data_IF_937357022019
#
_entry.id   IF_937357022019
#
_cell.length_a   1.000
_cell.length_b   1.000
_cell.length_c   1.000
_cell.angle_alpha   90.00
_cell.angle_beta   90.00
_cell.angle_gamma   90.00
#
_symmetry.space_group_name_H-M   'P 1'
#
loop_
_entity.id
_entity.type
_entity.pdbx_description
1 polymer ?
#
# COMPACT_ATOMS: atom_id res chain seq x y z
N UNK A 1 26.00 -20.99 -30.80
CA UNK A 1 26.99 -19.49 -30.37
C UNK A 1 26.29 -18.75 -29.99
N UNK A 2 25.01 -19.16 -29.34
CA UNK A 2 23.74 -17.79 -28.87
C UNK A 2 23.76 -18.60 -27.46
N UNK A 3 24.29 -19.17 -26.47
CA UNK A 3 23.83 -19.31 -25.58
C UNK A 3 24.90 -18.88 -24.64
N UNK A 4 25.59 -18.13 -24.43
CA UNK A 4 26.76 -17.09 -23.61
C UNK A 4 25.94 -15.89 -22.96
N UNK A 5 25.34 -15.14 -24.17
CA UNK A 5 24.93 -13.81 -23.62
C UNK A 5 23.96 -13.97 -22.61
N UNK A 6 23.34 -14.53 -22.36
CA UNK A 6 22.16 -14.60 -21.65
C UNK A 6 22.39 -15.03 -19.36
N UNK A 7 24.04 -15.04 -19.53
CA UNK A 7 24.40 -15.90 -18.54
C UNK A 7 24.42 -14.81 -17.24
N UNK A 8 25.06 -13.49 -17.57
CA UNK A 8 25.38 -12.85 -16.18
C UNK A 8 24.46 -11.93 -16.19
N UNK A 9 23.30 -11.31 -16.76
CA UNK A 9 22.72 -10.45 -16.46
C UNK A 9 21.33 -10.88 -15.03
N UNK A 10 20.94 -12.44 -14.62
CA UNK A 10 20.37 -12.61 -13.78
C UNK A 10 20.87 -12.55 -12.37
N UNK A 11 22.41 -12.06 -12.23
CA UNK A 11 22.54 -11.99 -10.58
C UNK A 11 22.61 -10.53 -10.38
N UNK A 12 22.18 -9.66 -10.80
CA UNK A 12 22.52 -8.23 -10.74
C UNK A 12 20.78 -7.35 -9.82
N UNK A 13 19.81 -8.61 -9.66
CA UNK A 13 18.48 -8.16 -9.09
C UNK A 13 18.44 -7.20 -7.73
N UNK A 14 19.31 -7.75 -7.05
CA UNK A 14 19.54 -7.36 -5.64
C UNK A 14 20.62 -5.75 -5.59
N UNK A 15 21.17 -5.48 -6.66
CA UNK A 15 22.58 -4.68 -6.88
C UNK A 15 21.83 -3.22 -6.50
N UNK A 16 20.34 -3.04 -6.98
CA UNK A 16 19.64 -1.65 -7.01
C UNK A 16 19.54 -1.74 -5.39
N UNK A 17 19.01 -2.90 -4.53
CA UNK A 17 18.59 -2.50 -3.39
C UNK A 17 19.93 -2.86 -2.48
N UNK A 18 20.76 -3.24 -2.33
CA UNK A 18 22.61 -2.71 -2.15
C UNK A 18 22.77 -1.23 -2.28
N UNK A 19 22.73 -1.06 -3.25
CA UNK A 19 23.15 0.17 -3.60
C UNK A 19 21.98 1.63 -2.98
N UNK A 20 21.20 1.00 -3.01
CA UNK A 20 20.30 1.74 -2.26
C UNK A 20 20.22 1.99 -0.67
N UNK A 21 20.40 0.97 -0.36
CA UNK A 21 21.49 0.61 1.23
C UNK A 21 22.02 1.21 1.83
N UNK A 22 23.12 1.36 0.96
CA UNK A 22 24.44 1.88 1.24
C UNK A 22 24.54 3.00 0.86
N UNK A 23 23.79 3.76 0.37
CA UNK A 23 23.52 5.45 0.42
C UNK A 23 22.98 5.53 1.20
N UNK A 24 21.71 4.91 1.74
CA UNK A 24 21.22 5.27 2.43
C UNK A 24 22.06 5.23 4.23
N UNK A 25 22.46 4.43 4.36
CA UNK A 25 23.70 4.60 5.43
C UNK A 25 24.04 5.59 5.59
N UNK A 26 25.14 6.18 4.43
CA UNK A 26 25.61 7.32 4.42
C UNK A 26 25.30 8.21 4.48
N UNK A 27 24.19 8.57 4.50
CA UNK A 27 23.11 9.71 4.91
C UNK A 27 22.70 9.56 6.83
N UNK A 28 23.10 8.62 7.61
CA UNK A 28 22.30 8.52 8.83
C UNK A 28 20.92 7.71 8.66
N UNK A 29 20.56 7.09 7.47
CA UNK A 29 19.51 6.79 7.49
C UNK A 29 19.67 5.08 7.70
N UNK A 30 18.52 4.31 7.88
CA UNK A 30 18.13 3.28 7.93
C UNK A 30 18.65 2.22 6.04
N UNK A 31 19.50 0.77 6.47
CA UNK A 31 19.45 0.37 5.44
C UNK A 31 18.37 -0.27 4.35
N UNK A 32 17.26 -0.38 5.01
CA UNK A 32 15.93 -0.32 4.37
C UNK A 32 15.31 0.93 4.46
N UNK A 33 14.21 1.32 3.33
CA UNK A 33 13.35 2.71 3.73
C UNK A 33 12.12 2.21 4.84
N UNK A 34 12.14 3.57 5.94
CA UNK A 34 11.92 3.86 6.75
C UNK A 34 9.79 2.89 6.78
N UNK A 35 9.15 2.87 5.47
CA UNK A 35 8.44 2.09 5.18
C UNK A 35 8.50 0.62 5.54
N UNK A 36 9.69 0.07 4.94
CA UNK A 36 9.67 -1.25 5.03
C UNK A 36 9.94 -1.54 6.45
N UNK A 37 10.42 -0.74 7.17
CA UNK A 37 10.74 -1.29 8.84
C UNK A 37 9.84 -1.09 9.39
N UNK A 38 8.92 0.02 9.18
CA UNK A 38 7.80 0.17 9.87
C UNK A 38 6.39 -0.27 9.92
N UNK A 39 6.20 -0.72 8.57
CA UNK A 39 5.34 -1.43 7.91
C UNK A 39 5.07 -2.81 7.76
N UNK A 40 6.39 -3.38 7.47
CA UNK A 40 7.23 -4.52 7.62
C UNK A 40 6.11 -5.47 8.84
N UNK A 41 6.72 -7.38 8.50
CA UNK A 41 6.06 -8.29 9.46
C UNK A 41 7.08 -8.24 10.00
N UNK A 42 7.52 -8.00 11.18
CA UNK A 42 9.11 -8.49 11.69
C UNK A 42 8.39 -9.89 12.53
N UNK A 43 9.50 -10.80 12.46
CA UNK A 43 9.37 -12.03 13.08
C UNK A 43 8.82 -11.96 14.39
N UNK A 44 8.59 -12.55 14.88
CA UNK A 44 8.04 -13.19 16.74
C UNK A 44 8.28 -14.33 16.95
N UNK A 45 9.62 -14.80 17.42
CA UNK A 45 10.19 -15.96 17.78
C UNK A 45 9.99 -16.23 19.10
N UNK A 46 8.89 -14.99 19.93
CA UNK A 46 8.86 -15.75 21.13
C UNK A 46 7.60 -16.70 21.07
N UNK A 47 6.55 -17.28 20.65
CA UNK A 47 5.67 -18.09 20.47
C UNK A 47 5.93 -18.72 19.84
N UNK A 48 5.28 -20.19 19.81
CA UNK A 48 4.90 -21.13 18.19
C UNK A 48 4.14 -20.44 17.29
N UNK A 49 3.06 -19.53 17.65
CA UNK A 49 1.81 -19.09 16.88
C UNK A 49 2.87 -17.95 16.21
N UNK A 50 3.84 -17.27 16.49
CA UNK A 50 4.84 -16.12 15.93
C UNK A 50 5.58 -17.06 15.15
N UNK A 51 5.81 -17.99 15.22
CA UNK A 51 7.11 -18.69 14.22
C UNK A 51 6.20 -19.14 13.49
N UNK A 52 4.89 -20.16 13.35
CA UNK A 52 4.42 -20.31 12.47
C UNK A 52 3.82 -19.36 11.93
N UNK A 53 3.94 -17.55 12.26
CA UNK A 53 3.30 -16.66 11.16
C UNK A 53 4.57 -16.79 10.66
N UNK A 54 6.00 -17.18 10.77
CA UNK A 54 6.84 -16.13 10.17
C UNK A 54 6.91 -17.39 9.03
N UNK A 55 6.71 -18.87 9.24
CA UNK A 55 7.26 -19.88 8.17
C UNK A 55 5.82 -20.22 7.33
N UNK A 56 5.07 -19.46 7.41
CA UNK A 56 4.12 -19.40 6.20
C UNK A 56 2.22 -18.96 6.84
N UNK A 57 2.18 -19.57 7.72
CA UNK A 57 0.59 -19.03 8.42
C UNK A 57 0.17 -17.99 7.56
N UNK A 58 1.15 -16.74 7.69
CA UNK A 58 0.49 -15.25 7.78
C UNK A 58 0.30 -15.31 6.32
N UNK A 59 0.68 -16.04 5.05
CA UNK A 59 0.66 -16.45 3.96
C UNK A 59 -1.15 -16.70 3.79
N UNK A 60 -0.87 -17.58 4.32
CA UNK A 60 -2.13 -18.44 4.73
C UNK A 60 -3.58 -17.91 4.80
N UNK A 61 -3.27 -16.62 6.05
CA UNK A 61 -4.33 -16.08 6.69
C UNK A 61 -4.12 -15.04 5.49
N UNK A 62 -3.50 -14.63 5.02
CA UNK A 62 -3.57 -13.08 4.07
C UNK A 62 -4.31 -14.05 2.73
N UNK A 63 -3.92 -14.90 2.67
CA UNK A 63 -4.66 -15.66 1.34
C UNK A 63 -6.50 -15.41 1.27
N UNK A 64 -6.18 -16.12 2.51
CA UNK A 64 -7.69 -16.47 2.95
C UNK A 64 -8.56 -15.37 2.99
N UNK A 65 -8.39 -13.88 3.49
CA UNK A 65 -8.43 -12.67 3.41
C UNK A 65 -8.90 -12.05 1.84
N UNK A 66 -8.11 -12.68 0.76
CA UNK A 66 -8.14 -12.18 -0.14
C UNK A 66 -8.80 -13.26 -1.02
N UNK A 67 -10.39 -14.20 -1.58
CA UNK A 67 -10.43 -15.20 -2.23
C UNK A 67 -9.74 -15.37 -3.62
N UNK A 68 -9.85 -13.96 -4.14
CA UNK A 68 -9.45 -14.04 -5.44
C UNK A 68 -8.08 -14.27 -5.91
N UNK A 69 -7.28 -14.09 -4.76
CA UNK A 69 -6.07 -14.03 -4.88
C UNK A 69 -5.60 -16.08 -4.52
N UNK A 70 -6.24 -16.42 -3.45
CA UNK A 70 -6.73 -17.82 -2.86
C UNK A 70 -6.48 -18.91 -3.87
N UNK A 71 -7.97 -18.02 -4.38
CA UNK A 71 -8.26 -19.29 -5.99
C UNK A 71 -7.57 -19.15 -7.08
N UNK A 72 -6.99 -18.09 -7.10
CA UNK A 72 -5.88 -17.94 -8.29
C UNK A 72 -4.76 -19.03 -7.89
N UNK A 73 -4.22 -19.09 -6.69
CA UNK A 73 -2.92 -19.74 -6.39
C UNK A 73 -3.74 -20.85 -6.13
N UNK A 74 -4.63 -21.68 -5.65
CA UNK A 74 -5.21 -22.68 -5.47
C UNK A 74 -5.06 -23.62 -7.18
N UNK A 75 -6.03 -22.55 -7.63
CA UNK A 75 -5.57 -23.02 -9.38
C UNK A 75 -4.36 -23.18 -10.05
N UNK A 76 -3.46 -22.40 -9.94
CA UNK A 76 -2.12 -22.43 -9.95
C UNK A 76 -1.40 -23.99 -9.55
N UNK A 77 -1.53 -24.30 -8.53
CA UNK A 77 -0.71 -25.53 -8.04
C UNK A 77 -1.73 -27.24 -8.96
N UNK A 78 -3.05 -26.52 -8.71
CA UNK A 78 -3.98 -27.51 -9.69
C UNK A 78 -3.99 -28.14 -11.31
N UNK A 79 -3.66 -26.90 -11.52
CA UNK A 79 -2.82 -26.79 -13.01
C UNK A 79 -1.47 -27.45 -13.58
N UNK A 80 -0.26 -27.53 -12.75
CA UNK A 80 0.84 -28.34 -12.73
C UNK A 80 0.71 -29.67 -12.78
N UNK A 81 -0.43 -30.57 -12.15
CA UNK A 81 -0.56 -31.58 -12.12
C UNK A 81 -1.30 -32.36 -13.37
N UNK A 82 -2.61 -31.29 -13.62
CA UNK A 82 -3.30 -30.76 -14.49
C UNK A 82 -2.50 -31.24 -16.13
N UNK A 83 -1.43 -30.18 -16.29
CA UNK A 83 -0.95 -30.33 -17.48
C UNK A 83 0.01 -31.61 -17.57
N UNK A 84 0.56 -31.75 -16.45
CA UNK A 84 1.54 -33.42 -16.58
C UNK A 84 0.78 -34.57 -16.60
N UNK A 85 -0.35 -34.81 -16.46
CA UNK A 85 -1.15 -35.57 -16.59
C UNK A 85 -2.29 -35.89 -17.94
N UNK A 86 -2.29 -34.62 -18.82
CA UNK A 86 -3.18 -34.25 -19.51
C UNK A 86 -2.64 -35.20 -20.86
N UNK A 87 -1.78 -35.92 -20.87
CA UNK A 87 -1.16 -36.75 -21.97
C UNK A 87 -0.44 -35.75 -23.23
N UNK A 88 -0.70 -34.98 -22.94
CA UNK A 88 -0.63 -33.53 -24.44
C UNK A 88 1.09 -32.97 -23.77
N UNK A 89 2.13 -33.00 -24.91
CA UNK A 89 3.35 -32.53 -25.08
C UNK A 89 2.87 -31.02 -24.25
N UNK A 90 3.61 -31.04 -23.70
CA UNK A 90 3.61 -29.17 -22.66
C UNK A 90 4.68 -28.70 -22.66
N UNK A 91 4.70 -27.11 -22.79
CA UNK A 91 5.79 -26.01 -22.69
C UNK A 91 6.23 -26.25 -21.23
N UNK A 92 7.41 -26.36 -21.25
CA UNK A 92 7.90 -26.37 -19.80
C UNK A 92 8.03 -24.87 -19.52
N UNK A 93 8.11 -23.91 -19.82
CA UNK A 93 8.22 -22.74 -19.45
C UNK A 93 6.19 -22.37 -18.95
N UNK A 94 5.32 -22.67 -19.59
CA UNK A 94 4.32 -23.09 -18.42
C UNK A 94 4.08 -23.00 -16.67
N UNK A 95 4.56 -24.42 -17.07
CA UNK A 95 5.09 -25.24 -15.50
C UNK A 95 5.89 -23.69 -14.78
N UNK A 96 7.19 -23.50 -14.81
CA UNK A 96 7.62 -22.71 -14.67
C UNK A 96 7.20 -20.97 -14.37
N UNK A 97 6.33 -20.29 -14.95
CA UNK A 97 5.62 -19.91 -15.35
C UNK A 97 4.92 -19.69 -13.97
N UNK A 98 3.65 -21.27 -13.73
CA UNK A 98 2.84 -21.37 -12.60
C UNK A 98 4.05 -21.72 -11.24
N UNK A 99 4.98 -21.83 -11.11
CA UNK A 99 5.66 -22.43 -10.07
C UNK A 99 6.23 -20.76 -9.57
N UNK A 100 6.70 -19.86 -10.43
CA UNK A 100 6.81 -18.40 -10.27
C UNK A 100 5.67 -17.77 -9.71
N UNK A 101 4.74 -17.83 -10.07
CA UNK A 101 3.65 -17.36 -10.04
C UNK A 101 3.50 -17.65 -8.06
N UNK A 102 2.82 -18.99 -8.12
CA UNK A 102 2.80 -19.84 -7.27
C UNK A 102 3.48 -19.07 -6.04
N UNK A 103 5.24 -19.26 -6.04
CA UNK A 103 6.14 -18.51 -5.54
C UNK A 103 5.89 -17.36 -4.94
N UNK A 104 5.76 -16.31 -5.85
CA UNK A 104 5.60 -15.01 -5.73
C UNK A 104 4.38 -14.86 -5.31
N UNK A 105 3.34 -15.37 -5.47
CA UNK A 105 2.13 -15.13 -4.19
C UNK A 105 2.48 -15.10 -2.91
N UNK A 106 2.85 -16.60 -2.58
CA UNK A 106 3.09 -17.31 -1.18
C UNK A 106 4.11 -16.17 -0.64
N UNK A 107 5.18 -15.54 -1.19
CA UNK A 107 6.37 -14.57 -0.45
C UNK A 107 5.44 -13.18 -0.39
N UNK A 108 4.72 -13.11 -1.25
CA UNK A 108 4.00 -11.44 -1.19
C UNK A 108 3.02 -11.38 -0.33
N UNK A 109 2.41 -12.55 0.03
CA UNK A 109 1.47 -13.08 0.97
C UNK A 109 2.04 -12.79 2.09
N UNK A 110 2.87 -13.40 2.25
CA UNK A 110 3.65 -13.56 3.68
C UNK A 110 4.33 -12.62 4.16
N UNK A 111 5.11 -11.61 3.25
CA UNK A 111 5.85 -10.17 3.73
C UNK A 111 5.50 -8.80 3.32
N UNK A 112 4.22 -8.92 2.68
CA UNK A 112 3.05 -7.40 2.00
C UNK A 112 2.35 -7.86 2.95
N UNK A 113 1.96 -6.67 3.28
CA UNK A 113 0.57 -6.38 4.00
C UNK A 113 -0.12 -6.30 2.98
N UNK A 114 -1.77 -7.10 2.35
CA UNK A 114 -2.49 -6.53 1.67
C UNK A 114 -3.82 -5.84 2.10
N UNK A 115 -4.58 -5.40 1.59
CA UNK A 115 -5.68 -4.77 2.24
C UNK A 115 -5.84 -3.00 1.94
N UNK A 116 -4.64 -2.61 1.12
CA UNK A 116 -4.74 -1.66 0.97
C UNK A 116 -5.46 -0.85 -0.23
N UNK A 117 -6.82 -0.95 -0.18
CA UNK A 117 -7.58 -0.44 -1.85
C UNK A 117 -7.08 -1.56 -2.75
N UNK A 118 -6.92 -2.83 -2.95
CA UNK A 118 -6.46 -3.27 -4.00
C UNK A 118 -5.08 -2.96 -4.11
N UNK A 119 -4.65 -2.13 -4.31
CA UNK A 119 -3.23 -1.70 -4.75
C UNK A 119 -1.93 -2.82 -4.82
N UNK A 120 -1.89 -3.64 -3.85
CA UNK A 120 -0.71 -4.43 -3.51
C UNK A 120 -0.52 -5.82 -4.10
N UNK A 121 -2.14 -5.70 -4.19
CA UNK A 121 -2.34 -6.86 -4.77
C UNK A 121 -2.77 -7.30 -6.25
N UNK A 122 -2.92 -5.98 -7.05
CA UNK A 122 -3.45 -5.94 -8.51
C UNK A 122 -2.54 -6.54 -9.33
N UNK A 123 -1.26 -6.61 -9.27
CA UNK A 123 -0.67 -7.38 -10.35
C UNK A 123 -0.70 -8.69 -10.09
N UNK A 124 -0.63 -8.95 -8.82
CA UNK A 124 -0.98 -10.66 -8.98
C UNK A 124 -2.36 -11.27 -9.22
N UNK A 125 -2.88 -10.05 -9.31
CA UNK A 125 -4.68 -10.62 -9.98
C UNK A 125 -4.49 -10.76 -11.55
N UNK A 126 -3.81 -9.60 -12.06
CA UNK A 126 -3.11 -9.49 -13.34
C UNK A 126 -2.58 -10.70 -13.93
N UNK A 127 -1.27 -10.92 -13.23
CA UNK A 127 -0.69 -11.89 -13.77
C UNK A 127 -0.67 -13.53 -13.62
N UNK A 128 -1.69 -13.66 -12.26
CA UNK A 128 -2.59 -15.06 -12.03
C UNK A 128 -3.47 -15.21 -13.30
N UNK A 129 -4.46 -14.73 -13.93
CA UNK A 129 -4.83 -14.56 -14.74
C UNK A 129 -4.03 -15.38 -15.88
N UNK A 130 -3.08 -14.14 -16.26
CA UNK A 130 -2.53 -14.36 -17.12
C UNK A 130 -1.83 -15.84 -17.55
N UNK A 131 -0.96 -16.61 -16.64
CA UNK A 131 -0.24 -17.76 -16.21
C UNK A 131 -1.72 -18.90 -16.04
N UNK A 132 -2.51 -18.34 -15.41
CA UNK A 132 -3.85 -19.34 -15.49
C UNK A 132 -4.66 -19.65 -16.70
N UNK A 133 -4.87 -18.47 -17.92
CA UNK A 133 -4.79 -18.33 -19.21
C UNK A 133 -4.06 -19.18 -20.31
N UNK A 134 -3.21 -18.72 -20.04
CA UNK A 134 -1.66 -19.79 -20.91
C UNK A 134 -1.98 -21.45 -20.53
N UNK A 135 -2.43 -21.38 -18.78
CA UNK A 135 -2.31 -22.78 -19.06
C UNK A 135 -3.50 -23.69 -19.28
N UNK A 136 -4.64 -22.77 -19.60
CA UNK A 136 -6.07 -23.41 -19.87
C UNK A 136 -5.55 -23.68 -21.60
N UNK A 137 -5.12 -22.49 -21.94
CA UNK A 137 -4.66 -22.81 -23.42
C UNK A 137 -4.08 -24.05 -23.58
N UNK A 138 -2.79 -23.95 -22.86
CA UNK A 138 -2.11 -25.27 -23.08
C UNK A 138 -2.69 -26.77 -22.82
N UNK A 139 -3.49 -26.83 -21.97
CA UNK A 139 -4.28 -27.86 -21.78
C UNK A 139 -5.33 -28.82 -23.42
N UNK A 140 -6.07 -27.49 -24.00
CA UNK A 140 -6.24 -27.25 -24.97
C UNK A 140 -5.94 -27.94 -25.99
N UNK A 141 -4.57 -27.05 -26.16
CA UNK A 141 -4.30 -26.89 -27.63
C UNK A 141 -4.66 -26.90 -29.36
N UNK A 142 -6.09 -26.14 -28.60
CA UNK A 142 -6.58 -25.66 -30.09
C UNK A 142 -7.23 -26.75 -30.46
N UNK A 143 -7.47 -27.78 -29.47
CA UNK A 143 -8.27 -29.32 -29.79
C UNK A 143 -9.92 -28.85 -29.06
N UNK A 144 -10.79 -29.02 -29.68
CA UNK A 144 -12.19 -29.44 -28.93
C UNK A 144 -12.36 -29.53 -27.69
N UNK A 145 -12.91 -29.33 -26.68
CA UNK A 145 -13.47 -29.77 -25.33
C UNK A 145 -13.62 -31.64 -25.40
N UNK A 146 -14.57 -32.13 -26.23
CA UNK A 146 -15.18 -33.25 -26.24
C UNK A 146 -13.83 -34.30 -26.62
N UNK A 147 -12.82 -33.85 -27.74
CA UNK A 147 -11.76 -34.70 -27.54
C UNK A 147 -10.48 -35.04 -26.50
N UNK A 148 -10.64 -33.85 -25.87
CA UNK A 148 -9.77 -33.54 -24.94
C UNK A 148 -9.98 -34.07 -23.51
N UNK A 149 -11.53 -34.19 -23.43
CA UNK A 149 -12.00 -34.65 -21.79
C UNK A 149 -12.48 -36.21 -21.98
N UNK A 150 -12.19 -36.82 -23.46
CA UNK A 150 -12.15 -38.28 -23.93
C UNK A 150 -11.04 -38.83 -23.45
N UNK A 151 -9.77 -38.19 -23.58
CA UNK A 151 -8.13 -38.69 -23.56
C UNK A 151 -7.86 -38.03 -22.35
N UNK A 152 -8.27 -36.88 -21.36
CA UNK A 152 -7.99 -36.73 -19.93
C UNK A 152 -9.00 -35.99 -18.79
N UNK A 153 -10.02 -36.71 -18.45
CA UNK A 153 -11.29 -36.41 -18.10
C UNK A 153 -11.20 -35.99 -16.31
N UNK A 154 -9.78 -36.33 -16.02
CA UNK A 154 -9.40 -35.70 -14.71
C UNK A 154 -8.95 -34.01 -14.67
N UNK A 155 -7.73 -34.27 -15.89
CA UNK A 155 -7.31 -32.97 -16.08
C UNK A 155 -8.13 -31.67 -16.49
N UNK A 156 -9.12 -32.12 -17.26
CA UNK A 156 -10.21 -31.08 -18.17
C UNK A 156 -11.22 -31.01 -16.65
N UNK A 157 -11.64 -31.66 -16.15
CA UNK A 157 -12.45 -31.23 -14.70
C UNK A 157 -11.80 -30.65 -14.08
N UNK A 158 -10.66 -30.55 -13.47
CA UNK A 158 -10.21 -30.32 -12.36
C UNK A 158 -9.87 -28.47 -12.85
N UNK A 159 -9.87 -28.28 -14.19
CA UNK A 159 -9.53 -26.90 -14.88
C UNK A 159 -10.65 -26.46 -15.12
N UNK A 160 -11.82 -26.94 -15.33
CA UNK A 160 -13.65 -26.49 -15.17
C UNK A 160 -14.23 -26.11 -14.09
N UNK A 161 -13.53 -26.67 -13.19
CA UNK A 161 -13.79 -26.30 -11.78
C UNK A 161 -13.39 -25.37 -11.18
N UNK A 162 -11.77 -25.40 -11.48
CA UNK A 162 -10.70 -24.17 -10.91
C UNK A 162 -11.45 -22.78 -11.44
N UNK A 163 -11.70 -22.86 -12.92
CA UNK A 163 -12.04 -21.30 -13.17
C UNK A 163 -13.63 -21.22 -13.01
N UNK A 164 -14.63 -22.28 -12.41
CA UNK A 164 -15.86 -21.75 -12.53
C UNK A 164 -15.64 -21.06 -10.64
N UNK A 165 -14.55 -21.97 -10.32
CA UNK A 165 -14.53 -21.71 -8.54
C UNK A 165 -14.06 -20.10 -8.42
N UNK A 166 -12.85 -20.15 -9.59
CA UNK A 166 -12.34 -18.55 -9.48
C UNK A 166 -13.04 -17.31 -9.70
N UNK A 167 -13.82 -17.41 -10.65
CA UNK A 167 -14.57 -16.69 -11.32
C UNK A 167 -15.65 -15.96 -10.60
N UNK A 168 -16.08 -16.48 -9.45
CA UNK A 168 -17.12 -15.58 -8.64
C UNK A 168 -16.27 -14.79 -7.17
N UNK A 169 -15.03 -15.34 -6.87
CA UNK A 169 -14.36 -14.30 -5.80
C UNK A 169 -13.61 -13.28 -7.02
N UNK A 170 -13.38 -13.36 -8.30
CA UNK A 170 -12.90 -12.10 -9.49
C UNK A 170 -13.90 -11.18 -9.25
N UNK A 171 -15.01 -11.72 -10.00
CA UNK A 171 -16.16 -11.11 -10.14
C UNK A 171 -16.22 -9.90 -9.26
N UNK A 172 -16.67 -10.39 -7.58
CA UNK A 172 -16.98 -9.81 -6.38
C UNK A 172 -15.59 -8.56 -6.14
N UNK A 173 -14.36 -9.12 -6.40
CA UNK A 173 -13.66 -7.88 -6.81
C UNK A 173 -13.99 -6.89 -7.56
N UNK A 174 -13.98 -7.55 -9.07
CA UNK A 174 -13.46 -6.47 -9.98
C UNK A 174 -15.15 -5.39 -9.25
N UNK A 175 -16.19 -6.03 -9.33
CA UNK A 175 -17.49 -5.64 -9.04
C UNK A 175 -17.02 -4.41 -8.09
N UNK A 176 -16.46 -4.39 -7.18
CA UNK A 176 -16.28 -3.63 -5.95
C UNK A 176 -14.81 -2.86 -6.07
N UNK A 177 -14.05 -3.18 -6.90
CA UNK A 177 -13.36 -1.84 -7.10
C UNK A 177 -13.54 -1.39 -8.14
N UNK A 178 -14.17 -1.20 -9.38
CA UNK A 178 -15.03 -0.44 -10.11
C UNK A 178 -15.84 0.68 -9.59
N UNK A 179 -16.83 -0.07 -8.29
CA UNK A 179 -17.38 0.63 -7.90
C UNK A 179 -16.81 1.72 -6.94
N UNK A 180 -16.07 1.31 -5.90
CA UNK A 180 -15.14 2.20 -4.97
C UNK A 180 -14.37 3.19 -5.54
N UNK A 181 -13.79 2.51 -6.79
CA UNK A 181 -12.64 3.44 -7.16
C UNK A 181 -12.82 4.76 -7.60
N UNK A 182 -14.25 5.28 -8.23
CA UNK A 182 -14.56 6.84 -8.47
C UNK A 182 -14.58 7.80 -6.72
N UNK A 183 -15.13 7.40 -5.98
CA UNK A 183 -14.99 7.89 -4.25
C UNK A 183 -13.74 7.41 -3.64
N UNK A 184 -12.81 7.16 -3.98
CA UNK A 184 -11.29 6.95 -3.60
C UNK A 184 -10.44 7.86 -3.90
N UNK A 185 -10.58 8.00 -5.50
CA UNK A 185 -9.64 9.11 -6.06
C UNK A 185 -10.54 10.59 -5.73
N UNK A 186 -12.07 10.83 -5.34
CA UNK A 186 -12.64 11.75 -4.90
C UNK A 186 -12.03 12.18 -3.52
N UNK A 187 -11.70 10.62 -2.40
CA UNK A 187 -10.91 11.33 -1.25
C UNK A 187 -10.17 11.76 -1.25
N UNK A 188 -8.45 11.67 -2.13
CA UNK A 188 -7.19 12.26 -2.37
C UNK A 188 -7.40 13.55 -2.91
N UNK A 189 -8.31 13.40 -4.05
CA UNK A 189 -9.11 15.11 -4.27
C UNK A 189 -9.45 16.20 -3.69
N UNK A 190 -10.07 15.20 -2.45
CA UNK A 190 -11.29 16.65 -1.59
C UNK A 190 -10.11 16.55 -0.62
N UNK A 191 -9.13 16.14 0.24
CA UNK A 191 -8.91 16.29 1.40
C UNK A 191 -7.01 16.26 1.11
N UNK A 192 -6.28 15.01 0.63
CA UNK A 192 -4.77 15.49 0.25
C UNK A 192 -4.22 16.21 -0.75
N UNK A 193 -5.28 16.86 -1.69
CA UNK A 193 -4.65 17.08 -3.13
C UNK A 193 -5.02 18.66 -2.63
N UNK A 194 -6.09 18.77 -2.01
CA UNK A 194 -6.46 20.28 -1.37
C UNK A 194 -5.62 20.83 -0.34
N UNK A 195 -4.63 19.78 0.20
CA UNK A 195 -3.86 20.12 1.48
C UNK A 195 -2.76 20.36 0.80
N UNK A 196 -2.33 19.89 -0.41
CA UNK A 196 -0.69 20.09 -1.12
C UNK A 196 -1.06 21.80 -2.02
N UNK A 197 -2.52 22.16 -2.06
CA UNK A 197 -2.61 23.55 -2.65
C UNK A 197 -2.37 24.25 -2.08
N UNK A 198 -2.85 23.93 -0.90
CA UNK A 198 -3.43 25.20 -0.26
C UNK A 198 -1.56 25.77 1.06
N UNK A 199 -0.99 24.35 0.85
CA UNK A 199 0.46 24.35 1.76
C UNK A 199 1.64 25.02 0.37
N UNK A 200 1.14 24.68 -0.52
CA UNK A 200 1.82 25.71 -2.25
C UNK A 200 1.18 27.26 -1.77
N UNK A 201 0.10 27.42 -1.94
CA UNK A 201 -0.13 28.82 -1.65
C UNK A 201 0.43 29.82 -0.90
N UNK A 202 0.01 29.07 0.68
CA UNK A 202 0.29 30.03 1.37
C UNK A 202 2.03 29.30 2.63
N UNK A 203 1.97 28.44 2.40
CA UNK A 203 3.57 28.52 3.28
C UNK A 203 4.38 27.23 2.44
N UNK A 204 4.58 28.05 1.11
CA UNK A 204 5.80 27.42 0.28
C UNK A 204 7.33 27.78 0.85
N UNK A 205 8.29 26.44 1.03
CA UNK A 205 9.14 26.80 1.40
C UNK A 205 9.47 27.13 3.95
N UNK A 206 8.00 26.78 3.81
CA UNK A 206 8.01 26.36 5.37
C UNK A 206 8.45 24.96 6.19
N UNK A 207 8.46 24.50 7.67
CA UNK A 207 8.57 23.84 7.89
C UNK A 207 6.71 23.44 8.12
N UNK A 208 6.33 22.07 8.11
CA UNK A 208 4.97 21.43 8.18
C UNK A 208 5.27 20.16 8.82
N UNK A 209 4.21 20.36 9.67
CA UNK A 209 4.02 18.67 10.38
C UNK A 209 3.14 17.94 9.10
N UNK A 210 2.88 16.80 9.16
CA UNK A 210 2.39 16.11 8.91
C UNK A 210 1.78 14.92 8.69
N UNK A 211 0.74 13.89 8.32
CA UNK A 211 0.86 12.44 8.48
C UNK A 211 0.25 11.60 7.31
N UNK A 212 0.11 12.52 6.16
CA UNK A 212 -0.31 12.05 4.91
C UNK A 212 0.43 13.28 3.85
N UNK A 213 2.22 12.55 3.78
CA UNK A 213 2.68 12.95 3.61
C UNK A 213 2.93 12.83 1.67
N UNK A 214 2.56 12.09 0.78
CA UNK A 214 2.02 11.77 -0.53
C UNK A 214 1.93 13.10 -1.51
N UNK A 215 0.85 13.36 -2.02
CA UNK A 215 0.33 14.54 -2.90
C UNK A 215 1.01 15.93 -2.21
N UNK A 216 0.81 15.62 -0.76
CA UNK A 216 1.39 16.62 0.00
C UNK A 216 2.84 17.38 -0.64
N UNK A 217 3.80 16.67 -0.43
CA UNK A 217 4.83 16.96 -0.49
C UNK A 217 5.22 17.11 -2.07
N UNK A 218 4.37 16.42 -2.97
CA UNK A 218 4.68 16.78 -4.55
C UNK A 218 4.11 18.04 -4.94
N UNK A 219 3.03 18.35 -4.29
CA UNK A 219 2.66 19.77 -4.90
C UNK A 219 2.97 20.91 -3.82
N UNK A 220 3.64 20.88 -3.00
CA UNK A 220 3.94 22.20 -2.08
C UNK A 220 5.80 21.75 -1.99
N UNK A 221 6.87 22.81 -2.11
CA UNK A 221 8.16 22.47 -1.82
C UNK A 221 8.01 23.02 -0.11
N UNK A 222 8.23 22.11 0.46
CA UNK A 222 7.93 22.63 2.37
C UNK A 222 9.30 21.36 2.41
N UNK A 223 9.64 21.60 3.81
CA UNK A 223 10.39 20.50 4.24
C UNK A 223 9.08 20.13 5.80
N UNK A 224 9.13 18.83 5.44
CA UNK A 224 7.97 18.13 5.83
C UNK A 224 8.35 17.06 7.11
N UNK A 225 8.02 17.34 8.57
CA UNK A 225 7.96 16.53 9.67
C UNK A 225 6.49 15.33 9.30
N UNK A 226 7.38 14.42 8.94
CA UNK A 226 5.89 13.17 8.60
C UNK A 226 6.15 12.61 10.15
N UNK A 227 5.17 12.68 10.60
CA UNK A 227 4.41 12.05 12.22
C UNK A 227 3.95 10.84 11.76
N UNK A 228 3.92 10.24 10.56
CA UNK A 228 4.05 8.93 10.43
C UNK A 228 5.47 8.01 10.48
N UNK A 229 6.47 9.16 10.34
CA UNK A 229 7.45 8.70 10.63
C UNK A 229 8.72 8.11 9.15
N UNK A 230 7.26 7.86 8.07
CA UNK A 230 7.96 7.41 6.30
C UNK A 230 9.04 8.07 6.24
N UNK A 231 8.91 9.62 6.14
CA UNK A 231 9.82 10.57 5.41
C UNK A 231 10.63 11.35 6.54
N UNK A 232 10.54 11.37 7.72
CA UNK A 232 11.38 11.49 8.92
C UNK A 232 11.97 10.17 10.21
N UNK A 233 13.55 10.14 10.03
CA UNK A 233 14.11 9.63 10.41
C UNK A 233 14.09 9.71 11.65
N UNK A 234 13.93 10.39 12.63
CA UNK A 234 13.72 10.85 13.86
C UNK A 234 12.16 10.04 15.00
N UNK A 235 11.09 10.18 13.75
CA UNK A 235 9.81 10.01 13.81
C UNK A 235 10.18 8.40 13.62
N UNK A 236 10.83 7.96 12.70
CA UNK A 236 11.16 6.78 12.19
C UNK A 236 11.46 5.87 13.83
N UNK A 237 12.52 6.61 14.23
CA UNK A 237 13.17 6.13 15.57
C UNK A 237 12.53 6.01 16.95
N UNK A 238 11.76 7.00 16.90
CA UNK A 238 10.71 7.15 18.22
C UNK A 238 9.35 6.30 17.78
N UNK A 239 9.29 5.69 16.42
CA UNK A 239 8.31 4.52 16.32
C UNK A 239 9.00 3.20 16.59
N UNK A 240 9.65 2.68 16.05
CA UNK A 240 10.30 1.45 16.13
C UNK A 240 10.97 1.14 17.79
N UNK A 241 11.40 2.28 18.05
CA UNK A 241 11.84 2.31 19.86
C UNK A 241 10.26 2.27 20.66
N UNK A 242 8.82 2.57 20.06
CA UNK A 242 7.87 2.41 21.02
C UNK A 242 7.82 3.54 22.15
N UNK A 243 9.08 4.79 21.79
CA UNK A 243 9.04 6.10 22.72
C UNK A 243 8.51 7.19 22.38
N UNK A 244 7.47 7.52 21.00
CA UNK A 244 6.68 8.59 20.29
C UNK A 244 5.68 8.92 21.69
N UNK A 245 5.69 10.38 22.14
CA UNK A 245 5.06 11.01 23.13
C UNK A 245 4.70 12.12 22.61
N UNK A 246 3.23 12.51 23.10
CA UNK A 246 3.19 14.37 22.95
C UNK A 246 4.31 15.34 23.42
N UNK A 247 5.24 15.06 24.34
CA UNK A 247 6.12 15.81 24.71
C UNK A 247 7.67 15.87 23.67
N UNK A 248 8.06 14.79 23.23
CA UNK A 248 8.50 14.52 21.70
C UNK A 248 8.44 15.23 20.89
N UNK A 249 6.88 15.08 19.99
CA UNK A 249 6.19 15.72 19.37
C UNK A 249 6.64 17.21 19.25
N UNK A 250 6.20 17.80 20.29
CA UNK A 250 6.42 19.33 20.86
C UNK A 250 7.94 19.58 20.69
N UNK A 251 9.00 18.70 21.21
CA UNK A 251 10.19 18.79 21.04
C UNK A 251 10.85 19.29 19.93
N UNK A 252 10.14 17.99 18.84
CA UNK A 252 10.87 18.02 17.62
C UNK A 252 10.42 19.06 16.81
N UNK A 253 8.83 19.43 16.95
CA UNK A 253 8.23 20.70 16.09
C UNK A 253 9.08 22.04 16.16
N UNK A 254 9.27 21.85 17.28
CA UNK A 254 10.19 23.40 18.47
C UNK A 254 11.79 23.45 17.76
N UNK A 255 12.09 22.34 17.62
CA UNK A 255 13.67 22.57 17.04
C UNK A 255 13.66 22.36 15.97
N UNK A 256 12.38 22.47 14.83
CA UNK A 256 12.63 22.38 13.80
C UNK A 256 12.06 23.67 13.29
N UNK A 257 11.34 24.30 14.08
CA UNK A 257 10.84 25.95 13.60
C UNK A 257 8.97 25.63 12.91
N UNK A 258 9.16 24.42 13.04
CA UNK A 258 7.59 24.37 12.09
C UNK A 258 6.37 24.83 12.54
N UNK A 259 5.87 25.59 11.53
CA UNK A 259 4.64 26.34 11.55
C UNK A 259 3.59 26.07 11.76
N UNK A 260 3.22 25.19 10.61
CA UNK A 260 1.92 24.15 11.14
C UNK A 260 1.84 23.18 10.94
N UNK A 261 1.10 22.36 11.59
CA UNK A 261 0.75 20.93 11.50
C UNK A 261 -1.03 20.75 10.87
N UNK A 262 -0.80 20.05 9.91
CA UNK A 262 -1.80 19.35 9.29
C UNK A 262 -2.17 17.67 9.17
N UNK A 263 -3.14 17.00 10.31
CA UNK A 263 -2.93 15.69 10.88
C UNK A 263 -4.22 15.20 10.91
N UNK A 264 -4.17 14.30 11.24
CA UNK A 264 -5.79 13.13 11.96
C UNK A 264 -5.13 13.37 13.39
N UNK A 265 -6.39 13.81 14.19
CA UNK A 265 -6.30 13.84 15.42
C UNK A 265 -6.23 12.17 16.33
N UNK A 266 -6.88 11.58 15.51
CA UNK A 266 -6.90 10.29 16.11
C UNK A 266 -5.94 9.34 15.76
N UNK A 267 -4.79 9.52 15.41
CA UNK A 267 -3.94 8.86 15.41
C UNK A 267 -2.77 9.49 16.20
N UNK A 268 -3.00 10.29 17.39
CA UNK A 268 -2.09 10.81 18.27
C UNK A 268 -3.14 10.22 19.73
N UNK A 269 -3.97 10.03 19.77
CA UNK A 269 -4.93 9.48 21.02
C UNK A 269 -4.26 8.11 21.96
N UNK A 270 -3.75 7.43 21.39
CA UNK A 270 -2.84 6.56 22.23
C UNK A 270 -1.31 6.70 22.65
N UNK A 271 -1.32 8.00 22.56
CA UNK A 271 -0.10 8.57 23.14
C UNK A 271 -0.57 10.14 24.00
N UNK A 272 -1.72 10.18 24.33
CA UNK A 272 -2.14 11.50 24.94
C UNK A 272 -2.52 12.28 23.86
N UNK A 273 -2.67 12.44 22.50
CA UNK A 273 -3.02 13.02 22.19
C UNK A 273 -2.01 14.39 21.54
N UNK A 274 -2.43 14.96 20.50
CA UNK A 274 -0.94 16.36 20.06
C UNK A 274 -0.95 17.07 21.37
N UNK A 275 0.27 18.04 21.27
CA UNK A 275 0.71 19.04 21.98
C UNK A 275 -0.20 19.63 22.35
N UNK A 276 -0.56 20.11 23.46
CA UNK A 276 -1.44 21.36 23.98
C UNK A 276 -1.32 22.48 23.89
N UNK A 277 -0.12 23.00 23.31
CA UNK A 277 0.31 23.98 22.76
C UNK A 277 -0.05 24.69 21.59
N UNK A 278 -0.30 23.25 21.07
CA UNK A 278 -0.59 23.49 19.05
C UNK A 278 -2.26 24.16 19.21
N UNK A 279 -2.49 25.19 18.47
CA UNK A 279 -4.01 25.96 18.41
C UNK A 279 -4.45 25.31 17.18
N UNK A 280 -5.45 24.68 17.49
CA UNK A 280 -6.54 24.00 16.44
C UNK A 280 -7.09 25.36 15.99
N UNK A 281 -7.16 25.66 14.68
CA UNK A 281 -7.55 26.54 14.20
C UNK A 281 -8.46 26.32 12.85
N UNK A 282 -8.53 24.85 12.50
CA UNK A 282 -9.86 24.64 11.23
C UNK A 282 -9.69 23.12 11.21
N UNK A 283 -10.74 22.48 10.53
CA UNK A 283 -11.04 21.33 10.16
C UNK A 283 -11.36 21.03 8.59
N UNK A 284 -11.14 20.22 7.66
CA UNK A 284 -12.19 19.79 6.59
C UNK A 284 -12.58 18.57 6.21
N UNK A 285 -13.46 18.50 6.65
CA UNK A 285 -14.02 16.99 6.42
C UNK A 285 -14.67 16.63 5.04
N UNK A 286 -14.55 15.31 4.63
CA UNK A 286 -15.44 14.38 3.51
C UNK A 286 -16.02 13.60 4.20
N UNK A 287 -17.35 13.55 3.12
CA UNK A 287 -18.52 13.39 3.32
C UNK A 287 -18.35 11.48 3.46
N UNK A 288 -17.74 11.08 2.02
CA UNK A 288 -17.52 9.57 2.41
C UNK A 288 -16.41 9.17 2.35
N UNK A 289 -16.11 8.58 3.39
CA UNK A 289 -14.35 8.12 3.57
C UNK A 289 -14.15 6.41 3.12
N UNK A 290 -13.59 6.18 1.70
CA UNK A 290 -13.42 4.82 1.51
C UNK A 290 -11.87 4.27 1.14
N UNK A 291 -11.29 5.23 1.63
CA UNK A 291 -9.43 5.24 1.37
C UNK A 291 -8.63 6.31 1.73
N UNK A 292 -8.95 7.05 2.86
CA UNK A 292 -8.07 8.07 3.14
C UNK A 292 -7.94 7.75 4.69
N UNK A 293 -7.13 8.04 5.51
CA UNK A 293 -6.81 7.35 7.15
C UNK A 293 -8.27 8.01 7.81
N UNK A 294 -8.62 9.50 7.38
CA UNK A 294 -9.38 9.78 8.60
C UNK A 294 -10.39 10.65 7.78
N UNK A 295 -11.30 10.50 7.83
CA UNK A 295 -13.12 11.77 7.05
C UNK A 295 -12.22 13.17 7.88
N UNK A 296 -11.95 13.57 8.76
CA UNK A 296 -11.75 15.07 8.95
C UNK A 296 -10.07 15.22 9.42
N UNK A 297 -9.60 16.14 8.70
CA UNK A 297 -7.81 16.74 8.76
C UNK A 297 -7.97 17.89 9.43
N UNK A 298 -6.98 17.95 10.04
CA UNK A 298 -7.11 18.96 11.36
C UNK A 298 -5.91 20.33 10.94
N UNK A 299 -6.25 21.26 11.10
CA UNK A 299 -5.37 22.50 10.95
C UNK A 299 -4.87 23.08 12.20
N UNK A 300 -3.32 23.08 12.88
CA UNK A 300 -2.99 23.29 13.89
C UNK A 300 -1.91 24.43 13.29
N UNK A 301 -2.22 25.64 14.26
CA UNK A 301 -0.93 26.34 14.78
C UNK A 301 -0.15 26.55 15.46
N UNK A 302 1.22 25.27 15.15
CA UNK A 302 2.29 24.69 16.09
C UNK A 302 2.76 26.21 16.70
N UNK A 303 3.33 27.13 16.41
CA UNK A 303 3.44 28.15 17.14
C UNK A 303 2.38 29.11 16.86
N UNK A 304 2.11 29.45 18.49
CA UNK A 304 0.98 30.53 18.32
C UNK A 304 0.86 31.38 18.16
N UNK A 305 1.75 31.96 17.52
CA UNK A 305 2.02 33.48 16.31
C UNK A 305 1.31 32.91 14.65
N UNK A 306 1.49 32.17 14.46
CA UNK A 306 1.13 31.58 13.23
C UNK A 306 -0.30 31.31 12.95
N UNK A 307 -1.20 31.40 14.48
CA UNK A 307 -2.86 31.40 14.22
C UNK A 307 -3.49 32.15 13.65
N UNK A 308 -3.37 33.80 13.64
CA UNK A 308 -3.96 34.52 12.86
C UNK A 308 -3.78 34.64 11.43
N UNK A 309 -2.15 34.13 10.84
CA UNK A 309 -2.15 33.99 9.76
C UNK A 309 -2.82 32.47 8.82
N UNK A 310 -2.43 31.50 9.68
CA UNK A 310 -3.13 30.13 9.42
C UNK A 310 -5.12 30.57 9.11
N UNK A 311 -5.48 31.23 10.26
CA UNK A 311 -6.46 31.63 10.02
C UNK A 311 -7.00 32.42 8.74
N UNK A 312 -6.80 33.61 8.58
CA UNK A 312 -6.25 34.46 7.39
C UNK A 312 -6.52 33.50 5.82
N UNK A 313 -5.23 32.49 6.03
CA UNK A 313 -4.81 31.04 4.75
C UNK A 313 -5.95 30.87 4.28
N UNK A 314 -6.60 30.05 5.65
CA UNK A 314 -7.85 29.31 5.17
C UNK A 314 -8.87 29.80 4.90
N UNK A 315 -9.41 31.23 5.54
CA UNK A 315 -10.23 31.82 4.63
C UNK A 315 -10.15 32.15 3.77
N UNK A 316 -9.08 32.55 2.87
CA UNK A 316 -9.11 32.80 1.33
C UNK A 316 -9.17 31.85 0.68
N UNK A 317 -8.33 30.62 1.09
CA UNK A 317 -8.60 29.38 0.05
C UNK A 317 -9.68 28.73 0.34
N UNK A 318 -11.47 29.29 0.94
CA UNK A 318 -12.06 28.56 1.37
C UNK A 318 -13.42 28.14 0.12
N UNK A 319 -13.22 29.37 -0.71
CA UNK A 319 -13.84 29.44 -1.79
C UNK A 319 -12.88 28.57 -3.25
N UNK A 320 -11.71 28.08 -3.00
CA UNK A 320 -10.99 27.32 -4.12
C UNK A 320 -11.40 25.89 -3.50
N UNK A 321 -12.08 25.38 -2.44
CA UNK A 321 -12.28 24.27 -1.78
C UNK A 321 -13.49 23.46 -2.93
N UNK A 322 -13.31 22.26 -2.81
CA UNK A 322 -14.24 21.35 -3.43
C UNK A 322 -15.79 21.50 -2.57
N UNK A 323 -17.14 22.42 -3.09
CA UNK A 323 -18.06 22.52 -2.42
C UNK A 323 -18.40 21.13 -1.66
N UNK A 324 -18.34 20.01 -1.63
CA UNK A 324 -18.53 18.85 -0.43
C UNK A 324 -17.87 18.18 0.37
N UNK A 325 -16.74 19.05 0.26
CA UNK A 325 -15.55 19.51 1.96
C UNK A 325 -16.59 20.21 2.75
N UNK A 326 -16.46 20.19 4.11
CA UNK A 326 -17.08 20.50 5.01
C UNK A 326 -15.99 21.38 6.35
N UNK A 327 -16.09 22.66 5.75
CA UNK A 327 -15.35 23.28 6.28
C UNK A 327 -15.80 24.00 7.67
N UNK A 328 -14.99 23.94 8.98
CA UNK A 328 -15.27 24.31 10.48
C UNK A 328 -14.15 24.66 11.31
N UNK A 329 -14.16 25.40 11.69
CA UNK A 329 -13.42 26.57 12.58
C UNK A 329 -13.31 27.88 12.90
N UNK A 330 -12.28 28.57 13.30
CA UNK A 330 -12.22 29.80 13.68
C UNK A 330 -12.61 30.52 12.52
N UNK A 331 -12.13 30.28 10.82
CA UNK A 331 -12.27 30.91 9.65
C UNK A 331 -13.31 31.00 9.32
N UNK A 332 -14.27 29.76 9.99
CA UNK A 332 -15.41 29.60 9.40
C UNK A 332 -17.00 30.60 9.47
N UNK A 333 -16.31 31.47 10.66
CA UNK A 333 -17.16 32.54 11.24
C UNK A 333 -17.41 33.23 10.50
#
# INVERSE_FOLDING_TARGET
MYSAYFSNSHRLGFLPVLVYGLISLSKGWYFFPNSIILKGQTPDFSSPYGIAKFLGLSSIEMMYSNPAILFLFAASLVFIPSILRSGVIYNKSVIIMLIIFASMTFLHMQFARTGSYFRYEAYLIATGLFVTGISVSQIFRGKPFSETFRKSPIAVSSVVISVVVMMIPLFVRAKTSISITPTAIMNIYHQQYQMGLFLREFYNGKVIAANDIGAVNFLADMECIDLAGLGSLEVAEMMKSKSMTTDKIYELAKAKDTKIAIVYDHWFDSIGGLPKSWVKVGNWTIQKNVNVAGSTVSFYAVDPSEREYLKQSLKAFSSQLPKSVKQTGEYAE
#
